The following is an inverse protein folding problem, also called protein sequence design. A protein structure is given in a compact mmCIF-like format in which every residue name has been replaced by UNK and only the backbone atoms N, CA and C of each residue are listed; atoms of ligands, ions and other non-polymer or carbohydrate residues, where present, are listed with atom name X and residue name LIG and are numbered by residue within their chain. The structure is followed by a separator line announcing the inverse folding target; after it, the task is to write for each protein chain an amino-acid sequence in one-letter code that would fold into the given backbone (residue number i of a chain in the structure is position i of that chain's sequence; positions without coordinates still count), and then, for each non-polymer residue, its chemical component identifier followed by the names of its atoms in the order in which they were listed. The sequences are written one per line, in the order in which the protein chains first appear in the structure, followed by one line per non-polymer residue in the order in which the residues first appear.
data_IF_167697712093
#
_entry.id   IF_167697712093
#
_cell.length_a   1.000
_cell.length_b   1.000
_cell.length_c   1.000
_cell.angle_alpha   90.00
_cell.angle_beta   90.00
_cell.angle_gamma   90.00
#
_symmetry.space_group_name_H-M   'P 1'
#
loop_
_entity.id
_entity.type
_entity.pdbx_description
1 polymer ?
#
# COMPACT_ATOMS: atom_id res chain seq x y z
N UNK A 1 9.88 -16.09 8.17
CA UNK A 1 9.40 -14.52 8.35
C UNK A 1 8.01 -14.20 9.38
N UNK A 2 7.80 -12.83 9.07
CA UNK A 2 7.31 -12.26 10.14
C UNK A 2 5.72 -12.35 9.55
N UNK A 3 4.65 -12.00 10.34
CA UNK A 3 3.18 -11.97 9.45
C UNK A 3 2.46 -10.23 9.33
N UNK A 4 2.02 -10.27 8.26
CA UNK A 4 1.17 -8.88 8.03
C UNK A 4 0.55 -8.72 8.82
N UNK A 5 0.14 -7.81 9.45
CA UNK A 5 -0.68 -7.68 10.37
C UNK A 5 -2.07 -7.13 10.21
N UNK A 6 -3.10 -7.13 10.11
CA UNK A 6 -4.08 -6.75 10.32
C UNK A 6 -4.42 -4.80 10.20
N UNK A 7 -4.74 -3.98 8.84
CA UNK A 7 -4.72 -2.82 9.55
C UNK A 7 -5.32 -2.00 10.13
N UNK A 8 -4.64 -1.11 11.18
CA UNK A 8 -5.13 -0.28 11.84
C UNK A 8 -6.17 0.72 11.41
N UNK A 9 -7.07 0.68 12.83
CA UNK A 9 -8.14 1.31 12.60
C UNK A 9 -9.18 1.19 11.31
N UNK A 10 -9.16 -0.33 11.11
CA UNK A 10 -10.03 -0.78 10.43
C UNK A 10 -10.00 -0.42 8.92
N UNK A 11 -8.28 0.36 8.65
CA UNK A 11 -8.41 1.30 6.95
C UNK A 11 -9.08 2.17 7.34
N UNK A 12 -9.95 2.91 7.96
CA UNK A 12 -9.88 4.36 7.52
C UNK A 12 -10.72 4.93 6.44
N UNK A 13 -10.13 5.99 5.91
CA UNK A 13 -10.42 6.21 4.16
C UNK A 13 -10.02 4.97 3.10
N UNK A 14 -8.81 4.54 3.42
CA UNK A 14 -8.64 3.39 2.19
C UNK A 14 -9.37 2.68 1.98
N UNK A 15 -10.22 2.63 0.95
CA UNK A 15 -10.96 1.11 0.05
C UNK A 15 -9.77 -0.20 0.10
N UNK A 16 -10.50 -1.11 0.81
CA UNK A 16 -9.90 -2.37 0.62
C UNK A 16 -8.39 -2.83 1.38
N UNK A 17 -8.46 -1.83 2.14
CA UNK A 17 -7.17 -2.11 2.91
C UNK A 17 -6.74 -3.32 3.83
N UNK A 18 -7.76 -4.24 4.00
CA UNK A 18 -7.14 -5.55 3.69
C UNK A 18 -7.30 -6.94 2.53
N UNK A 19 -7.27 -6.09 1.66
CA UNK A 19 -6.96 -6.97 0.26
C UNK A 19 -8.07 -8.30 -0.07
N UNK A 20 -9.15 -8.09 0.86
CA UNK A 20 -10.16 -9.60 0.58
C UNK A 20 -10.88 -8.87 -0.59
N UNK A 21 -11.27 -8.05 -1.77
CA UNK A 21 -11.14 -7.90 -2.61
C UNK A 21 -10.10 -7.67 -3.75
N UNK A 22 -9.05 -8.53 -4.05
CA UNK A 22 -8.20 -8.17 -4.42
C UNK A 22 -7.28 -7.17 -4.45
N UNK A 23 -7.21 -6.51 -5.81
CA UNK A 23 -6.44 -5.10 -5.79
C UNK A 23 -7.62 -4.10 -6.07
N UNK A 24 -8.49 -3.94 -5.94
CA UNK A 24 -10.10 -3.43 -5.88
C UNK A 24 -9.34 -2.02 -5.55
N UNK A 25 -9.20 -0.62 -5.95
CA UNK A 25 -9.06 0.49 -5.10
C UNK A 25 -7.09 0.90 -5.41
N UNK A 26 -6.54 -0.06 -5.86
CA UNK A 26 -5.01 -0.26 -6.04
C UNK A 26 -4.63 0.02 -7.05
N UNK A 27 -2.92 0.57 -7.21
CA UNK A 27 -2.99 0.72 -8.53
C UNK A 27 -1.48 0.80 -8.81
N UNK A 28 -1.06 0.02 -9.49
CA UNK A 28 0.81 0.77 -9.86
C UNK A 28 0.94 2.07 -9.88
N UNK A 29 2.18 2.18 -9.06
CA UNK A 29 2.11 3.71 -9.23
C UNK A 29 3.24 4.19 -9.81
N UNK A 30 2.67 4.97 -10.96
CA UNK A 30 3.87 6.16 -12.08
C UNK A 30 4.41 5.25 -13.25
N UNK A 31 4.41 3.64 -12.63
CA UNK A 31 4.73 2.64 -13.77
C UNK A 31 4.16 1.35 -13.92
N UNK A 32 3.77 1.27 -15.33
CA UNK A 32 3.07 0.24 -15.90
C UNK A 32 3.69 -0.67 -16.02
N UNK A 33 5.10 -1.40 -15.87
CA UNK A 33 5.55 -2.35 -15.52
C UNK A 33 5.40 -2.78 -14.37
N UNK A 34 4.90 -2.84 -13.38
CA UNK A 34 4.85 -2.95 -11.98
C UNK A 34 3.85 -4.06 -12.06
N UNK A 35 3.96 -4.72 -11.61
CA UNK A 35 3.53 -6.09 -11.66
C UNK A 35 2.82 -6.37 -10.18
N UNK A 36 1.69 -5.70 -10.01
CA UNK A 36 0.70 -5.67 -8.74
C UNK A 36 -0.19 -7.43 -8.54
N UNK A 37 -0.35 -8.15 -7.49
CA UNK A 37 -0.71 -9.09 -7.30
C UNK A 37 -1.29 -9.28 -5.59
N UNK A 38 -1.91 -10.15 -5.05
CA UNK A 38 -2.01 -10.22 -3.61
C UNK A 38 -1.51 -11.75 -3.37
N UNK A 39 -1.51 -11.95 -2.34
CA UNK A 39 -0.42 -12.91 -1.03
C UNK A 39 -1.36 -13.42 -0.62
N UNK A 40 -1.88 -14.28 0.64
CA UNK A 40 -2.15 -14.86 1.37
C UNK A 40 -1.14 -15.25 2.41
N UNK A 41 -1.03 -14.57 3.38
CA UNK A 41 -0.09 -15.25 4.72
C UNK A 41 -0.19 -16.30 5.45
N UNK A 42 0.36 -17.26 5.83
CA UNK A 42 0.55 -18.47 6.92
C UNK A 42 -0.63 -18.36 7.54
N UNK A 43 -1.44 -17.12 8.15
CA UNK A 43 -2.42 -16.69 9.65
C UNK A 43 -3.73 -16.53 8.12
N UNK A 44 -3.77 -16.39 6.96
CA UNK A 44 -4.75 -16.12 6.56
C UNK A 44 -4.65 -14.31 5.88
N UNK A 45 -3.71 -13.77 6.76
CA UNK A 45 -3.98 -12.56 6.26
C UNK A 45 -3.55 -12.14 4.64
N UNK A 46 -4.62 -11.14 4.18
CA UNK A 46 -3.99 -11.54 2.56
C UNK A 46 -3.41 -9.96 2.84
N UNK A 47 -2.48 -9.65 1.55
CA UNK A 47 -1.37 -8.89 1.43
C UNK A 47 -1.18 -8.15 0.03
N UNK A 48 -1.01 -7.08 -0.13
CA UNK A 48 -0.08 -6.86 -1.99
C UNK A 48 1.21 -7.01 -2.16
N UNK A 49 1.33 -7.55 -3.14
CA UNK A 49 2.82 -7.74 -3.90
C UNK A 49 3.12 -6.94 -4.70
N UNK A 50 4.28 -5.69 -4.58
CA UNK A 50 4.64 -5.35 -6.02
C UNK A 50 5.85 -6.06 -6.34
N UNK A 51 5.82 -6.17 -7.75
CA UNK A 51 6.81 -7.21 -8.26
C UNK A 51 7.52 -6.35 -9.46
N UNK A 52 8.08 -6.67 -10.42
CA UNK A 52 8.69 -6.30 -11.45
C UNK A 52 9.40 -4.70 -11.17
N UNK A 53 10.03 -4.37 -9.90
CA UNK A 53 10.07 -3.29 -9.60
C UNK A 53 11.94 -3.18 -10.08
N UNK A 54 11.74 -2.14 -10.41
CA UNK A 54 13.43 -1.57 -10.98
C UNK A 54 13.87 -0.15 -10.50
N UNK A 55 12.98 0.68 -10.25
CA UNK A 55 13.07 1.90 -9.61
C UNK A 55 12.69 1.73 -7.88
N UNK A 56 13.17 3.31 -7.17
CA UNK A 56 13.28 2.79 -5.92
C UNK A 56 11.51 3.44 -5.44
N UNK A 57 10.89 3.95 -6.44
CA UNK A 57 9.49 4.77 -6.58
C UNK A 57 8.83 3.60 -7.08
N UNK A 58 9.06 2.10 -7.60
CA UNK A 58 8.07 1.35 -8.28
C UNK A 58 7.51 1.08 -7.19
N UNK A 59 5.98 0.78 -7.00
CA UNK A 59 5.23 0.42 -5.90
C UNK A 59 3.66 0.15 -6.47
N UNK A 60 2.76 0.35 -5.46
CA UNK A 60 1.42 0.33 -5.51
C UNK A 60 1.31 1.99 -5.15
N UNK A 61 -0.06 2.34 -5.11
CA UNK A 61 -0.66 3.63 -4.63
C UNK A 61 -2.67 3.29 -5.10
N UNK A 62 -2.85 4.40 -4.10
CA UNK A 62 -4.58 4.50 -3.52
C UNK A 62 -4.58 6.02 -3.80
N UNK A 63 -5.58 6.33 -4.58
CA UNK A 63 -5.90 8.20 -3.99
C UNK A 63 -7.21 8.48 -2.85
N UNK A 64 -6.93 8.64 -2.22
CA UNK A 64 -7.58 9.59 -1.35
C UNK A 64 -8.17 10.70 -1.09
N UNK A 65 -9.30 11.37 -1.18
CA UNK A 65 -9.57 13.34 -1.18
C UNK A 65 -9.75 13.07 0.58
N UNK A 66 -8.56 13.89 0.45
CA UNK A 66 -8.59 14.85 1.92
C UNK A 66 -9.51 15.91 2.19
N UNK A 67 -10.04 16.30 3.45
CA UNK A 67 -10.71 17.12 3.65
C UNK A 67 -9.78 18.36 4.21
N UNK A 68 -9.93 19.77 3.70
CA UNK A 68 -8.72 20.86 4.51
C UNK A 68 -9.34 20.64 5.59
N UNK A 69 -7.74 21.15 6.40
CA UNK A 69 -7.98 21.44 7.97
C UNK A 69 -8.31 20.11 8.49
N UNK A 70 -8.38 19.44 8.19
CA UNK A 70 -8.22 18.13 8.87
C UNK A 70 -6.88 17.52 9.22
N UNK A 71 -6.69 16.60 10.38
CA UNK A 71 -5.85 15.37 10.29
C UNK A 71 -5.69 14.46 9.74
N UNK A 72 -4.94 13.66 9.73
CA UNK A 72 -5.17 12.40 9.18
C UNK A 72 -3.91 11.41 9.88
N UNK A 73 -3.94 10.03 10.44
CA UNK A 73 -2.82 9.49 10.80
C UNK A 73 -2.78 8.27 9.43
N UNK A 74 -1.67 8.17 8.91
CA UNK A 74 -1.34 7.25 7.76
C UNK A 74 -0.59 5.94 8.85
N UNK A 75 -1.12 4.19 8.82
CA UNK A 75 -0.58 3.22 9.61
C UNK A 75 -0.74 2.29 8.46
N UNK A 76 0.60 1.54 8.63
CA UNK A 76 0.23 0.16 8.50
C UNK A 76 1.47 -0.94 8.59
N UNK A 77 1.62 -2.08 8.22
CA UNK A 77 2.13 -2.50 8.58
C UNK A 77 3.25 -2.97 7.02
N UNK A 78 4.76 -3.25 7.37
CA UNK A 78 4.99 -3.67 5.61
C UNK A 78 6.21 -4.73 6.08
N UNK A 79 6.40 -5.57 5.31
CA UNK A 79 7.01 -6.31 5.36
C UNK A 79 8.03 -7.10 4.00
N UNK A 80 9.68 -7.14 4.36
CA UNK A 80 10.80 -7.10 3.35
C UNK A 80 11.30 -8.57 3.16
N UNK A 81 11.36 -9.17 2.17
CA UNK A 81 12.17 -10.44 2.00
C UNK A 81 13.98 -10.01 2.15
N UNK A 82 14.01 -9.17 1.29
CA UNK A 82 15.64 -8.89 1.41
C UNK A 82 16.40 -7.68 0.82
N UNK A 83 15.86 -6.80 0.09
CA UNK A 83 16.50 -5.26 0.42
C UNK A 83 15.98 -3.99 1.02
N UNK A 84 17.10 -3.22 0.91
CA UNK A 84 16.96 -1.86 1.68
C UNK A 84 15.69 -1.19 1.05
N UNK A 85 14.99 -0.60 1.69
CA UNK A 85 13.39 0.13 1.17
C UNK A 85 14.18 1.58 1.45
N UNK A 86 13.14 2.84 0.62
CA UNK A 86 13.11 3.86 0.97
C UNK A 86 11.72 3.85 0.52
N UNK A 87 11.26 4.56 1.59
CA UNK A 87 9.64 5.48 1.71
C UNK A 87 9.71 6.79 1.62
N UNK A 88 9.49 6.99 0.31
CA UNK A 88 8.37 8.47 -0.14
C UNK A 88 7.31 8.41 -0.17
N UNK A 89 7.00 9.39 0.99
CA UNK A 89 5.54 10.26 0.91
C UNK A 89 5.68 11.74 0.32
N UNK A 90 4.57 11.84 -0.60
CA UNK A 90 4.89 13.14 -1.55
C UNK A 90 2.94 13.60 -1.11
N UNK A 91 2.98 14.32 -0.68
CA UNK A 91 1.95 15.33 -0.48
C UNK A 91 2.20 16.67 -1.09
N UNK A 92 1.29 16.40 -2.69
CA UNK A 92 0.98 17.40 -3.40
C UNK A 92 -0.19 18.50 -2.91
N UNK A 93 0.56 19.43 -2.72
CA UNK A 93 -0.33 21.02 -2.36
C UNK A 93 -0.88 21.51 -3.65
N UNK A 94 -2.11 21.15 -3.89
CA UNK A 94 -2.92 22.35 -4.78
C UNK A 94 -3.00 23.58 -4.11
N UNK A 95 -2.30 24.64 -4.52
CA UNK A 95 -2.54 26.26 -4.12
C UNK A 95 -3.18 26.59 -5.35
#
# INVERSE_FOLDING_TARGET
MKIPMKPQYNGGLLVNSEFNDGLNGWYSFRNDHVNLTTGISKEGNNFIIASNREEPFDSFSQKIELKKDNHYILSGTEQYSAATFRKTITSENYI
#
